data_IF_703807595117
#
_entry.id   IF_703807595117
#
_cell.length_a   1.000
_cell.length_b   1.000
_cell.length_c   1.000
_cell.angle_alpha   90.00
_cell.angle_beta   90.00
_cell.angle_gamma   90.00
#
_symmetry.space_group_name_H-M   'P 1'
#
loop_
_entity.id
_entity.type
_entity.pdbx_description
1 polymer ?
#
# COMPACT_ATOMS: atom_id res chain seq x y z
N UNK A 1 -4.36 -15.50 10.88
CA UNK A 1 -3.16 -15.80 11.33
C UNK A 1 -3.02 -14.03 9.64
N UNK A 2 -1.80 -13.52 10.53
CA UNK A 2 -1.85 -12.30 9.64
C UNK A 2 -0.93 -12.23 9.01
N UNK A 3 -0.98 -12.13 7.59
CA UNK A 3 0.14 -11.98 6.60
C UNK A 3 0.80 -10.56 5.96
N UNK A 4 0.39 -9.95 6.94
CA UNK A 4 1.05 -8.72 6.71
C UNK A 4 2.18 -8.03 7.91
N UNK A 5 3.26 -7.48 7.57
CA UNK A 5 4.48 -7.39 8.36
C UNK A 5 4.83 -6.11 7.92
N UNK A 6 5.36 -5.11 9.32
CA UNK A 6 6.13 -3.60 9.28
C UNK A 6 7.09 -3.43 8.58
N UNK A 7 7.57 -3.12 7.89
CA UNK A 7 9.04 -2.92 7.91
C UNK A 7 9.56 -1.69 8.25
N UNK A 8 11.12 -1.71 9.21
CA UNK A 8 11.60 -0.80 10.35
C UNK A 8 13.03 -0.21 9.51
N UNK A 9 13.35 0.61 9.61
CA UNK A 9 14.91 1.17 9.15
C UNK A 9 15.69 1.40 10.54
N UNK A 10 16.84 1.35 9.77
CA UNK A 10 17.64 1.26 11.36
C UNK A 10 18.02 2.16 12.23
N UNK A 11 17.13 3.26 11.95
CA UNK A 11 17.26 4.11 13.24
C UNK A 11 15.88 4.02 13.88
N UNK A 12 14.62 3.29 13.60
CA UNK A 12 13.59 2.73 14.49
C UNK A 12 12.10 3.50 13.47
N UNK A 13 12.38 3.70 12.83
CA UNK A 13 11.61 4.42 11.79
C UNK A 13 10.57 3.43 10.70
N UNK A 14 9.06 3.62 10.54
CA UNK A 14 8.36 2.84 9.31
C UNK A 14 9.15 3.28 8.04
N UNK A 15 9.55 2.22 7.37
CA UNK A 15 10.14 2.03 5.85
C UNK A 15 9.03 1.77 5.37
N UNK A 16 8.11 0.86 5.81
CA UNK A 16 6.63 0.30 5.00
C UNK A 16 6.08 -0.52 5.09
N UNK A 17 5.44 -2.13 4.39
CA UNK A 17 4.92 -2.53 4.99
C UNK A 17 5.16 -3.65 3.70
N UNK A 18 4.81 -5.22 4.24
CA UNK A 18 5.30 -6.06 3.11
C UNK A 18 4.22 -7.25 3.67
N UNK A 19 3.99 -7.92 2.38
CA UNK A 19 3.25 -9.21 2.72
C UNK A 19 3.76 -10.29 2.58
N UNK A 20 3.29 -11.25 2.78
CA UNK A 20 3.63 -12.78 2.96
C UNK A 20 3.89 -13.52 1.20
N UNK A 21 2.87 -12.82 0.45
CA UNK A 21 2.38 -13.13 -1.34
C UNK A 21 4.23 -12.41 -1.63
N UNK A 22 4.43 -11.52 -1.08
CA UNK A 22 5.25 -10.78 -2.38
C UNK A 22 6.69 -10.98 -1.71
N UNK A 23 7.04 -12.10 -0.48
CA UNK A 23 8.18 -12.54 -0.19
C UNK A 23 8.09 -13.66 -1.16
N UNK A 24 6.64 -14.88 -1.13
CA UNK A 24 7.03 -15.92 -1.74
C UNK A 24 7.25 -15.74 -3.41
N UNK A 25 6.29 -14.49 -4.02
CA UNK A 25 7.10 -13.84 -5.11
C UNK A 25 8.25 -13.94 -5.43
N UNK A 26 9.07 -13.34 -4.89
CA UNK A 26 10.50 -12.55 -4.96
C UNK A 26 11.26 -14.49 -4.72
N UNK A 27 10.92 -15.35 -3.98
CA UNK A 27 11.72 -16.38 -4.29
C UNK A 27 11.41 -17.41 -5.16
N UNK A 28 10.25 -17.64 -5.57
CA UNK A 28 9.95 -18.38 -7.24
C UNK A 28 9.98 -17.31 -8.30
N UNK A 29 10.06 -16.14 -8.43
CA UNK A 29 9.97 -15.31 -9.67
C UNK A 29 8.65 -15.34 -10.51
N UNK A 30 7.98 -15.38 -10.01
CA UNK A 30 6.63 -15.34 -10.79
C UNK A 30 5.65 -14.87 -9.69
N UNK A 31 4.58 -13.80 -10.75
CA UNK A 31 3.48 -13.05 -9.69
C UNK A 31 2.48 -13.86 -9.52
N UNK A 32 2.02 -13.61 -7.54
CA UNK A 32 1.29 -14.02 -6.93
C UNK A 32 0.02 -13.26 -6.59
N UNK A 33 -0.81 -13.94 -6.83
CA UNK A 33 -2.42 -13.19 -6.49
C UNK A 33 -3.12 -13.34 -5.62
N UNK A 34 -3.67 -13.18 -4.53
CA UNK A 34 -4.28 -13.77 -3.95
C UNK A 34 -5.65 -13.73 -4.45
N UNK A 35 -6.71 -15.23 -3.84
CA UNK A 35 -7.65 -15.25 -4.39
C UNK A 35 -8.52 -14.24 -4.39
N UNK A 36 -8.83 -13.15 -3.49
CA UNK A 36 -9.77 -12.37 -3.35
C UNK A 36 -9.39 -11.08 -3.79
N UNK A 37 -7.99 -11.32 -4.36
CA UNK A 37 -7.66 -9.79 -5.62
C UNK A 37 -8.57 -9.92 -7.16
N UNK A 38 -9.02 -8.44 -6.75
CA UNK A 38 -9.67 -7.66 -8.31
C UNK A 38 -8.53 -7.52 -9.03
N UNK A 39 -7.48 -7.62 -8.77
CA UNK A 39 -6.69 -6.22 -9.76
C UNK A 39 -5.56 -6.92 -9.61
N UNK A 40 -4.93 -7.29 -10.99
CA UNK A 40 -2.97 -8.09 -11.14
C UNK A 40 -2.74 -7.05 -10.36
N UNK A 41 -2.24 -6.09 -9.96
CA UNK A 41 -1.07 -4.97 -10.04
C UNK A 41 -1.68 -3.80 -9.03
N UNK A 42 -1.60 -4.44 -7.51
CA UNK A 42 -1.71 -3.54 -6.30
C UNK A 42 -1.07 -2.59 -6.09
N UNK A 43 0.36 -2.80 -6.62
CA UNK A 43 1.05 -1.38 -6.28
C UNK A 43 0.64 -0.15 -7.47
N UNK A 44 0.83 -1.11 -8.63
CA UNK A 44 0.32 0.36 -9.47
C UNK A 44 -0.94 1.24 -9.19
N UNK A 45 -2.35 0.20 -8.77
CA UNK A 45 -3.31 0.76 -8.21
C UNK A 45 -3.33 1.59 -6.63
N UNK A 46 -2.21 1.39 -6.33
CA UNK A 46 -1.97 2.17 -4.93
C UNK A 46 -1.19 3.21 -5.58
N UNK A 47 -0.54 3.63 -6.76
CA UNK A 47 -0.32 4.57 -6.90
C UNK A 47 -1.10 5.81 -8.17
N UNK A 48 -1.46 4.70 -8.70
CA UNK A 48 -2.53 5.61 -9.37
C UNK A 48 -3.91 6.41 -8.57
N UNK A 49 -3.88 5.56 -7.70
CA UNK A 49 -4.98 5.89 -6.14
C UNK A 49 -4.20 6.98 -5.45
N UNK A 50 -3.14 7.57 -4.85
CA UNK A 50 -2.05 8.39 -4.54
C UNK A 50 -2.32 9.69 -5.52
N UNK A 51 -1.85 9.20 -6.88
CA UNK A 51 -2.15 10.49 -7.37
C UNK A 51 -3.31 11.47 -7.95
N UNK A 52 -4.59 10.39 -7.72
CA UNK A 52 -5.15 11.34 -8.44
C UNK A 52 -6.03 11.72 -6.85
N UNK A 53 -5.79 11.48 -5.32
CA UNK A 53 -6.18 12.28 -4.29
C UNK A 53 -4.82 13.13 -4.26
N UNK A 54 -3.53 13.49 -4.70
CA UNK A 54 -2.96 14.63 -4.72
C UNK A 54 -3.48 15.56 -5.78
N UNK A 55 -4.32 15.50 -6.86
CA UNK A 55 -4.47 15.40 -7.96
C UNK A 55 -5.89 16.65 -7.77
N UNK A 56 -6.70 16.04 -6.31
CA UNK A 56 -7.90 16.66 -5.91
C UNK A 56 -7.64 17.17 -4.73
N UNK A 57 -7.09 17.93 -4.36
CA UNK A 57 -7.27 18.77 -2.88
C UNK A 57 -8.60 18.48 -2.63
N UNK A 58 -9.18 17.97 -1.76
CA UNK A 58 -10.21 17.96 -1.05
C UNK A 58 -10.38 19.64 -0.37
N UNK A 59 -11.13 20.43 -0.73
CA UNK A 59 -11.32 21.16 0.06
C UNK A 59 -11.10 21.03 1.23
N UNK A 60 -10.05 21.31 2.16
CA UNK A 60 -10.50 21.67 3.28
C UNK A 60 -12.06 22.25 3.81
N UNK A 61 -12.58 21.56 3.91
CA UNK A 61 -14.24 21.46 4.96
C UNK A 61 -14.48 22.63 5.65
N UNK A 62 -15.01 23.93 6.08
CA UNK A 62 -14.74 25.04 6.25
C UNK A 62 -13.97 24.61 7.86
N UNK A 63 -13.11 25.05 8.09
CA UNK A 63 -12.97 25.30 9.09
C UNK A 63 -14.61 25.87 10.09
N UNK A 64 -15.16 25.32 10.72
CA UNK A 64 -16.13 25.52 11.31
C UNK A 64 -15.44 26.28 12.59
N UNK A 65 -15.47 28.22 12.45
CA UNK A 65 -15.58 28.56 13.91
C UNK A 65 -16.69 28.12 14.68
N UNK A 66 -16.08 28.69 16.07
CA UNK A 66 -17.06 28.24 17.19
C UNK A 66 -17.14 26.82 17.57
#
# INVERSE_FOLDING_TARGET
>A
QDHIFLVIDEYGGTAGLITLEDAVETLLGIEILDESDRVADLRDLARRRYERQQATPQPLGPASAE
#
